data_IF_939599918446
#
_entry.id   IF_939599918446
#
_cell.length_a   1.000
_cell.length_b   1.000
_cell.length_c   1.000
_cell.angle_alpha   90.00
_cell.angle_beta   90.00
_cell.angle_gamma   90.00
#
_symmetry.space_group_name_H-M   'P 1'
#
loop_
_entity.id
_entity.type
_entity.pdbx_description
1 polymer ?
#
# COMPACT_ATOMS: atom_id res chain seq x y z
N UNK A 1 -27.32 15.18 -11.54
CA UNK A 1 -26.44 15.87 -10.22
C UNK A 1 -25.15 16.04 -10.84
N UNK A 2 -24.31 17.25 -10.54
CA UNK A 2 -22.53 17.60 -10.65
C UNK A 2 -21.96 16.26 -9.68
N UNK A 3 -21.15 15.85 -10.18
CA UNK A 3 -20.05 15.14 -9.65
C UNK A 3 -19.49 15.79 -8.17
N UNK A 4 -19.17 14.78 -6.75
CA UNK A 4 -18.66 15.77 -6.24
C UNK A 4 -17.22 15.49 -6.60
N UNK A 5 -16.44 16.63 -6.26
CA UNK A 5 -15.14 16.62 -6.77
C UNK A 5 -13.99 16.40 -5.65
N UNK A 6 -12.92 15.43 -5.43
CA UNK A 6 -12.20 14.87 -4.59
C UNK A 6 -10.71 15.27 -4.97
N UNK A 7 -10.04 15.92 -4.06
CA UNK A 7 -8.47 15.77 -4.34
C UNK A 7 -8.02 15.10 -3.36
N UNK A 8 -7.04 14.52 -3.63
CA UNK A 8 -6.14 13.11 -3.27
C UNK A 8 -4.43 14.06 -3.13
N UNK A 9 -4.32 14.29 -2.46
CA UNK A 9 -3.03 15.06 -2.26
C UNK A 9 -1.89 13.75 -1.98
N UNK A 10 -0.63 13.35 -2.86
CA UNK A 10 0.05 12.49 -2.29
C UNK A 10 1.40 12.99 -2.65
N UNK A 11 2.58 12.53 -1.84
CA UNK A 11 3.66 13.33 -1.91
C UNK A 11 4.33 12.47 -2.78
N UNK A 12 4.37 11.67 -2.88
CA UNK A 12 5.44 10.86 -4.16
C UNK A 12 4.83 10.79 -5.66
N UNK A 13 5.87 10.75 -6.75
CA UNK A 13 5.98 11.30 -7.94
C UNK A 13 5.14 10.31 -8.79
N UNK A 14 4.12 10.06 -9.55
CA UNK A 14 3.76 9.12 -10.52
C UNK A 14 4.51 9.04 -11.61
N UNK A 15 5.36 7.65 -11.41
CA UNK A 15 6.39 7.30 -12.54
C UNK A 15 5.04 6.66 -13.79
N UNK A 16 5.42 7.33 -14.83
CA UNK A 16 4.50 6.58 -16.05
C UNK A 16 5.16 5.47 -16.36
N UNK A 17 6.72 4.54 -15.87
CA UNK A 17 6.46 3.22 -15.85
C UNK A 17 7.97 3.29 -15.08
N UNK A 18 7.15 2.34 -14.25
CA UNK A 18 8.17 1.94 -12.75
C UNK A 18 7.35 1.42 -11.76
N UNK A 19 7.80 0.29 -10.93
CA UNK A 19 7.49 -0.16 -9.74
C UNK A 19 6.64 0.82 -8.81
N UNK A 20 5.96 1.34 -8.86
CA UNK A 20 5.17 2.01 -7.77
C UNK A 20 4.75 1.03 -6.41
N UNK A 21 5.14 1.83 -5.24
CA UNK A 21 5.62 1.77 -4.16
C UNK A 21 3.94 1.05 -3.92
N UNK A 22 4.17 0.58 -2.67
CA UNK A 22 2.09 0.63 -1.52
C UNK A 22 1.59 1.93 -1.87
N UNK A 23 2.16 2.56 -1.08
CA UNK A 23 1.70 4.07 -0.75
C UNK A 23 0.57 4.24 -2.37
N UNK A 24 1.62 4.41 -3.75
CA UNK A 24 1.02 5.17 -4.61
C UNK A 24 -0.57 4.50 -4.88
N UNK A 25 0.60 3.02 -5.58
CA UNK A 25 -0.78 2.24 -5.60
C UNK A 25 -2.03 2.27 -4.87
N UNK A 26 -1.94 1.99 -3.98
CA UNK A 26 -3.27 2.37 -2.66
C UNK A 26 -4.28 3.43 -3.35
N UNK A 27 -3.79 4.55 -3.18
CA UNK A 27 -3.83 6.28 -3.66
C UNK A 27 -4.50 5.55 -4.87
N UNK A 28 -3.86 5.48 -6.14
CA UNK A 28 -5.00 5.08 -7.47
C UNK A 28 -5.41 4.21 -7.05
N UNK A 29 -5.23 2.91 -7.15
CA UNK A 29 -6.56 1.94 -6.29
C UNK A 29 -7.66 2.58 -5.26
N UNK A 30 -7.76 2.99 -4.49
CA UNK A 30 -8.75 3.84 -3.72
C UNK A 30 -9.44 5.05 -4.74
N UNK A 31 -8.73 5.51 -5.60
CA UNK A 31 -9.77 6.99 -5.95
C UNK A 31 -10.29 6.19 -6.98
N UNK A 32 -9.80 4.54 -8.05
CA UNK A 32 -10.55 4.17 -9.30
C UNK A 32 -11.70 3.72 -7.97
N UNK A 33 -11.29 2.70 -6.69
CA UNK A 33 -12.36 1.89 -6.14
C UNK A 33 -13.75 2.66 -5.30
N UNK A 34 -13.53 4.07 -5.54
CA UNK A 34 -14.47 5.05 -4.93
C UNK A 34 -15.44 5.59 -6.37
N UNK A 35 -14.78 5.89 -7.69
CA UNK A 35 -15.64 6.48 -8.76
C UNK A 35 -16.08 4.96 -9.06
N UNK A 36 -15.69 4.15 -9.02
CA UNK A 36 -16.54 2.19 -9.78
C UNK A 36 -17.92 2.06 -9.03
N UNK A 37 -17.17 2.60 -7.16
CA UNK A 37 -18.55 1.67 -6.21
C UNK A 37 -19.84 2.64 -6.31
N UNK A 38 -19.58 4.39 -6.49
CA UNK A 38 -20.71 5.24 -6.34
C UNK A 38 -21.13 5.39 -7.84
N UNK A 39 -20.69 4.74 -8.87
CA UNK A 39 -21.25 5.06 -10.37
C UNK A 39 -20.86 6.11 -10.71
N UNK A 40 -20.19 7.08 -10.27
CA UNK A 40 -19.32 8.43 -11.07
C UNK A 40 -20.17 9.61 -10.18
N UNK A 41 -21.24 9.44 -8.73
CA UNK A 41 -21.17 10.02 -7.99
C UNK A 41 -20.04 11.08 -7.09
N UNK A 42 -18.89 10.59 -7.56
CA UNK A 42 -17.29 11.33 -7.09
C UNK A 42 -16.58 11.26 -8.25
N UNK A 43 -15.56 12.10 -8.40
CA UNK A 43 -14.53 12.30 -9.13
C UNK A 43 -13.70 12.49 -8.60
N UNK A 44 -12.18 11.87 -8.69
CA UNK A 44 -10.48 12.09 -8.26
C UNK A 44 -10.02 12.66 -8.71
N UNK A 45 -9.37 13.78 -8.55
CA UNK A 45 -8.10 14.10 -9.37
C UNK A 45 -6.77 13.93 -8.06
N UNK A 46 -5.67 13.22 -8.46
CA UNK A 46 -5.04 12.71 -7.91
C UNK A 46 -4.09 13.77 -8.07
N UNK A 47 -3.55 14.61 -7.08
CA UNK A 47 -2.19 15.58 -6.74
C UNK A 47 -0.97 15.25 -6.19
N UNK A 48 0.19 15.33 -7.41
CA UNK A 48 0.95 14.75 -7.26
C UNK A 48 2.55 15.83 -7.51
N UNK A 49 3.46 15.23 -7.27
CA UNK A 49 4.57 16.62 -7.94
C UNK A 49 5.57 16.18 -8.83
N UNK A 50 6.40 16.61 -9.24
CA UNK A 50 7.02 15.85 -10.71
C UNK A 50 7.47 16.87 -11.82
N UNK A 51 8.34 17.17 -12.86
CA UNK A 51 8.68 17.16 -13.83
C UNK A 51 7.79 18.62 -14.24
N UNK A 52 6.68 19.44 -13.93
CA UNK A 52 6.42 19.91 -14.40
C UNK A 52 4.22 19.95 -14.14
N UNK A 53 3.97 21.17 -14.64
CA UNK A 53 2.31 21.71 -14.57
C UNK A 53 1.64 20.87 -15.31
N UNK A 54 1.17 19.59 -15.02
CA UNK A 54 0.08 18.35 -16.74
C UNK A 54 -1.18 17.67 -15.87
N UNK A 55 -1.77 17.20 -16.71
CA UNK A 55 -2.93 16.98 -16.29
C UNK A 55 -2.94 15.11 -16.77
N UNK A 56 -2.94 14.00 -16.69
CA UNK A 56 -3.50 13.09 -17.49
C UNK A 56 -4.43 12.03 -17.18
N UNK A 57 -5.29 11.34 -17.77
CA UNK A 57 -6.58 10.92 -17.39
C UNK A 57 -5.80 9.52 -16.92
N UNK A 58 -5.98 9.23 -16.01
CA UNK A 58 -5.97 7.72 -15.37
C UNK A 58 -7.02 6.57 -16.01
N UNK A 59 -8.12 6.81 -15.50
CA UNK A 59 -9.21 6.10 -16.14
C UNK A 59 -10.78 7.31 -15.68
N UNK A 60 -11.99 7.13 -16.52
CA UNK A 60 -13.24 8.00 -16.38
C UNK A 60 -13.09 8.06 -14.99
N UNK A 61 -13.41 9.74 -14.63
CA UNK A 61 -13.71 10.05 -13.42
C UNK A 61 -12.19 10.06 -12.42
N UNK A 62 -11.36 9.62 -12.81
CA UNK A 62 -9.98 9.77 -12.05
C UNK A 62 -9.16 10.65 -13.00
N UNK A 63 -7.98 11.34 -12.72
CA UNK A 63 -7.61 12.39 -13.31
C UNK A 63 -5.94 12.14 -12.08
N UNK A 64 -5.23 12.45 -12.67
CA UNK A 64 -3.41 12.92 -12.15
C UNK A 64 -3.27 14.04 -12.69
N UNK A 65 -3.37 15.15 -11.67
CA UNK A 65 -2.40 16.47 -11.88
C UNK A 65 -1.09 16.76 -11.18
N UNK A 66 -0.23 16.40 -11.86
CA UNK A 66 1.36 17.13 -11.80
C UNK A 66 1.56 18.63 -11.90
N UNK A 67 2.56 18.64 -10.10
CA UNK A 67 2.54 19.89 -9.85
C UNK A 67 4.04 20.46 -10.27
N UNK A 68 4.67 21.60 -10.25
CA UNK A 68 5.77 21.57 -10.62
C UNK A 68 6.61 21.76 -8.92
N UNK A 69 7.61 21.16 -8.88
CA UNK A 69 8.52 21.22 -7.85
C UNK A 69 9.06 22.27 -7.45
N UNK A 70 9.11 22.96 -6.18
CA UNK A 70 9.76 24.19 -6.04
C UNK A 70 11.42 23.70 -5.91
N UNK A 71 12.49 24.84 -6.48
CA UNK A 71 13.72 24.91 -6.28
C UNK A 71 13.96 24.50 -5.01
N UNK A 72 13.69 24.53 -4.08
CA UNK A 72 13.99 24.82 -2.25
C UNK A 72 13.58 23.06 -1.63
N UNK A 73 12.89 22.67 -2.83
CA UNK A 73 11.90 21.41 -1.93
C UNK A 73 13.11 20.19 -1.58
N UNK A 74 12.36 19.40 -0.67
CA UNK A 74 13.17 18.59 0.57
C UNK A 74 13.42 17.39 -0.72
N UNK A 75 13.24 17.04 -1.40
CA UNK A 75 13.79 16.07 -2.82
C UNK A 75 11.88 15.45 -2.88
N UNK A 76 11.87 14.28 -3.21
CA UNK A 76 10.61 13.10 -4.03
C UNK A 76 10.02 12.93 -2.42
N UNK A 77 10.74 12.75 -1.70
CA UNK A 77 9.90 12.25 -0.30
C UNK A 77 8.76 12.82 0.07
N UNK A 78 9.58 14.41 0.06
CA UNK A 78 9.15 15.64 0.98
C UNK A 78 9.04 16.87 -0.23
N UNK A 79 8.04 17.03 -1.21
CA UNK A 79 8.07 17.99 -1.73
C UNK A 79 7.46 19.05 -1.35
N UNK A 80 7.52 19.87 -1.72
CA UNK A 80 6.87 21.57 -1.71
C UNK A 80 6.66 21.62 -3.47
N UNK A 81 5.46 22.56 -3.67
CA UNK A 81 4.60 23.12 -4.70
C UNK A 81 4.20 24.42 -4.35
N UNK A 82 4.88 25.55 -4.63
CA UNK A 82 3.89 26.62 -4.12
C UNK A 82 2.47 26.91 -5.59
N UNK A 83 2.12 26.20 -6.24
CA UNK A 83 1.06 25.81 -6.57
C UNK A 83 0.12 24.66 -5.95
N UNK A 84 0.42 24.26 -5.24
CA UNK A 84 -0.44 23.27 -4.09
C UNK A 84 -1.51 24.29 -3.79
N UNK A 85 -1.18 24.97 -2.83
CA UNK A 85 -2.74 25.19 -2.26
C UNK A 85 -3.45 26.44 -3.31
N UNK A 86 -3.33 26.82 -4.39
CA UNK A 86 -4.37 27.01 -5.68
C UNK A 86 -4.79 26.02 -6.08
N UNK A 87 -4.09 24.85 -6.44
CA UNK A 87 -4.65 23.34 -6.67
C UNK A 87 -5.90 23.06 -6.51
N UNK A 88 -6.06 23.61 -5.16
CA UNK A 88 -7.13 22.80 -4.13
C UNK A 88 -7.89 23.77 -4.40
N UNK A 89 -8.28 24.61 -5.27
CA UNK A 89 -9.71 25.24 -5.60
C UNK A 89 -10.73 24.42 -6.44
N UNK A 90 -12.00 24.84 -5.72
CA UNK A 90 -12.66 23.92 -6.15
C UNK A 90 -12.71 22.83 -6.18
N UNK A 91 -12.52 21.99 -5.13
CA UNK A 91 -13.06 20.47 -4.67
C UNK A 91 -13.62 20.73 -3.31
N UNK A 92 -14.47 19.62 -3.28
CA UNK A 92 -15.93 19.47 -2.56
C UNK A 92 -14.96 19.10 -0.81
N UNK A 93 -13.80 18.41 -1.14
CA UNK A 93 -12.79 17.58 0.07
C UNK A 93 -11.75 17.50 -0.35
N UNK A 94 -11.02 17.42 0.80
CA UNK A 94 -9.08 17.23 0.67
C UNK A 94 -9.01 15.72 1.08
N UNK A 95 -8.23 15.15 0.76
CA UNK A 95 -8.12 13.59 1.44
C UNK A 95 -6.32 13.37 1.21
N UNK A 96 -5.58 13.38 2.53
CA UNK A 96 -4.29 13.54 2.52
C UNK A 96 -3.44 12.42 2.73
N UNK A 97 -2.84 11.43 1.51
CA UNK A 97 -2.21 10.32 1.45
C UNK A 97 -0.86 10.38 2.10
N UNK A 98 -0.27 10.01 2.82
CA UNK A 98 0.77 10.03 3.51
C UNK A 98 1.21 11.97 4.01
N UNK A 99 0.53 12.30 4.89
CA UNK A 99 0.16 13.57 4.98
C UNK A 99 0.79 13.79 6.25
N UNK A 100 2.03 13.06 6.65
CA UNK A 100 2.72 14.00 7.59
C UNK A 100 4.33 14.05 6.44
N UNK A 101 4.02 15.11 5.94
CA UNK A 101 4.96 15.67 4.91
C UNK A 101 4.83 17.41 4.84
N UNK A 102 5.66 18.10 4.05
CA UNK A 102 5.23 19.52 3.81
C UNK A 102 4.41 19.25 3.03
N UNK A 103 4.31 18.39 2.09
CA UNK A 103 3.25 18.73 0.74
C UNK A 103 1.55 18.76 1.94
N UNK A 104 1.96 17.46 2.64
CA UNK A 104 0.38 17.16 3.76
C UNK A 104 -0.02 18.56 4.75
N UNK A 105 1.10 18.87 4.74
CA UNK A 105 0.74 20.41 5.96
C UNK A 105 0.43 21.73 5.29
N UNK A 106 0.83 21.51 4.31
CA UNK A 106 0.55 23.11 2.95
C UNK A 106 -0.65 22.55 2.38
N UNK A 107 -1.18 21.20 2.34
CA UNK A 107 -2.50 21.35 2.39
C UNK A 107 -3.61 20.89 2.81
N UNK A 108 -3.74 20.91 4.27
CA UNK A 108 -4.59 21.14 5.30
C UNK A 108 -4.54 22.37 5.56
N UNK A 109 -3.64 22.75 5.54
CA UNK A 109 -4.12 24.56 5.91
C UNK A 109 -4.25 25.44 5.03
N UNK A 110 -3.75 24.89 3.93
CA UNK A 110 -4.91 25.23 2.52
C UNK A 110 -6.15 25.20 2.58
N UNK A 111 -6.84 23.74 2.78
CA UNK A 111 -8.21 23.08 2.70
C UNK A 111 -8.93 23.92 4.30
N UNK A 112 -7.92 24.07 5.26
CA UNK A 112 -8.89 24.48 6.51
C UNK A 112 -9.24 25.99 6.10
N UNK A 113 -8.19 26.83 5.32
CA UNK A 113 -8.45 28.38 4.96
C UNK A 113 -9.72 28.46 3.99
N UNK A 114 -10.40 27.38 3.08
CA UNK A 114 -11.44 27.23 2.41
C UNK A 114 -12.69 26.48 2.99
N UNK A 115 -12.23 26.16 4.29
CA UNK A 115 -13.62 25.11 4.90
C UNK A 115 -13.46 23.81 4.09
N UNK A 116 -13.29 23.49 3.47
CA UNK A 116 -12.93 22.19 2.95
C UNK A 116 -12.83 20.68 3.67
N UNK A 117 -13.61 20.08 4.05
CA UNK A 117 -13.33 18.77 4.68
C UNK A 117 -12.35 17.87 4.76
N UNK A 118 -11.42 17.73 5.03
CA UNK A 118 -10.02 17.29 5.37
C UNK A 118 -9.89 15.49 6.20
N UNK A 119 -9.95 14.61 4.89
CA UNK A 119 -9.73 13.56 5.67
C UNK A 119 -7.91 13.19 5.25
N UNK A 120 -7.57 12.35 6.63
CA UNK A 120 -6.13 11.60 6.68
C UNK A 120 -5.77 10.50 6.56
N UNK A 121 -5.33 9.66 5.21
CA UNK A 121 -5.12 8.16 5.67
C UNK A 121 -3.59 7.83 5.91
N UNK A 122 -3.54 7.41 6.87
CA UNK A 122 -1.78 7.32 7.58
C UNK A 122 -1.14 5.82 6.82
N UNK A 123 -0.44 6.19 5.84
CA UNK A 123 0.93 5.30 4.76
C UNK A 123 1.73 4.55 5.52
N UNK A 124 2.21 4.94 6.57
CA UNK A 124 3.40 4.81 7.50
C UNK A 124 4.61 6.09 7.09
N UNK A 125 5.70 6.20 7.77
CA UNK A 125 6.63 7.33 7.98
C UNK A 125 6.03 8.32 7.59
N UNK A 126 7.20 9.20 7.57
CA UNK A 126 6.96 10.83 7.18
C UNK A 126 8.59 11.63 7.72
N UNK A 127 8.44 12.65 6.93
CA UNK A 127 9.55 13.37 7.11
C UNK A 127 9.30 14.23 8.41
N UNK A 128 7.97 15.39 8.87
CA UNK A 128 7.78 15.76 9.27
C UNK A 128 8.10 15.52 10.80
N UNK A 129 8.09 16.31 12.31
CA UNK A 129 8.51 15.75 13.60
C UNK A 129 7.39 15.11 14.02
N UNK A 130 7.26 14.20 15.18
CA UNK A 130 6.38 13.30 15.85
C UNK A 130 5.10 14.57 16.29
N UNK A 131 5.61 15.70 16.78
CA UNK A 131 5.30 16.68 17.23
C UNK A 131 3.89 17.37 16.19
N UNK A 132 4.92 17.73 15.59
CA UNK A 132 3.27 18.29 13.96
C UNK A 132 3.09 16.99 13.44
N UNK A 133 2.78 15.86 13.84
CA UNK A 133 1.87 14.37 13.42
C UNK A 133 0.61 14.58 13.76
N UNK A 134 0.71 14.77 15.55
CA UNK A 134 -0.08 15.31 16.22
C UNK A 134 -1.00 16.46 15.77
N UNK A 135 -0.74 17.32 15.18
CA UNK A 135 -1.25 18.69 15.05
C UNK A 135 -1.96 18.28 13.98
N UNK A 136 -1.63 17.35 12.76
CA UNK A 136 -2.01 17.14 11.44
C UNK A 136 -3.31 16.58 11.76
N UNK A 137 -3.61 15.58 12.75
CA UNK A 137 -3.88 14.48 13.03
C UNK A 137 -5.50 15.20 13.59
N UNK A 138 -5.09 15.89 14.56
CA UNK A 138 -6.05 17.04 15.28
C UNK A 138 -6.92 17.93 14.52
N UNK A 139 -6.28 18.42 13.67
CA UNK A 139 -6.31 19.12 12.77
C UNK A 139 -7.42 18.67 11.51
N UNK A 140 -7.30 17.31 11.09
CA UNK A 140 -8.20 16.85 9.88
C UNK A 140 -9.60 16.70 10.66
N UNK A 141 -10.87 16.29 9.55
CA UNK A 141 -12.18 16.33 9.97
C UNK A 141 -12.24 14.44 10.35
N UNK A 142 -11.49 13.51 9.37
CA UNK A 142 -11.59 12.30 9.93
C UNK A 142 -9.85 11.84 9.53
N UNK A 143 -9.67 10.61 10.18
CA UNK A 143 -8.27 9.53 10.33
C UNK A 143 -8.73 8.32 9.85
N UNK A 144 -7.90 8.03 8.73
CA UNK A 144 -8.19 6.78 8.37
C UNK A 144 -6.67 5.61 8.90
N UNK A 145 -6.85 4.39 8.86
CA UNK A 145 -6.01 4.01 8.81
C UNK A 145 -6.08 2.36 8.19
N UNK A 146 -5.41 1.78 7.37
CA UNK A 146 -5.12 0.20 6.79
C UNK A 146 -5.51 -1.29 7.71
N UNK A 147 -5.58 -0.49 8.88
CA UNK A 147 -5.60 -1.95 9.98
C UNK A 147 -5.94 -1.58 11.35
N UNK A 148 -6.39 -1.63 12.20
CA UNK A 148 -6.14 -2.51 13.47
C UNK A 148 -4.54 -2.04 14.22
N UNK A 149 -3.44 -2.34 13.98
CA UNK A 149 -2.29 -2.27 14.26
C UNK A 149 -1.82 -0.43 13.55
N UNK A 150 -2.34 -0.14 12.56
CA UNK A 150 -1.84 1.12 11.70
C UNK A 150 -2.79 2.13 12.42
N UNK A 151 -3.72 2.09 12.59
CA UNK A 151 -4.94 2.84 14.18
C UNK A 151 -4.04 3.25 15.43
N UNK A 152 -3.75 2.12 15.98
CA UNK A 152 -2.83 1.92 17.20
C UNK A 152 -1.47 2.74 16.97
N UNK A 153 -1.03 2.24 15.69
CA UNK A 153 0.50 2.95 15.71
C UNK A 153 0.48 4.75 15.20
N UNK A 154 -0.57 5.15 15.12
CA UNK A 154 -0.30 6.85 15.01
C UNK A 154 -0.46 7.37 16.12
N UNK A 155 -0.97 6.43 17.68
CA UNK A 155 -0.93 7.58 19.01
C UNK A 155 -2.01 8.39 19.25
N UNK A 156 -2.98 8.23 18.12
CA UNK A 156 -3.76 9.56 17.72
C UNK A 156 -4.94 9.37 18.98
N UNK A 157 -5.49 10.62 19.90
CA UNK A 157 -6.30 10.51 20.78
C UNK A 157 -7.55 10.80 20.26
N UNK A 158 -7.51 10.62 19.18
CA UNK A 158 -9.40 10.87 18.16
C UNK A 158 -9.48 8.97 17.84
N UNK A 159 -10.64 9.04 17.42
CA UNK A 159 -11.17 7.82 16.71
C UNK A 159 -10.69 8.48 15.45
N UNK A 160 -9.73 6.45 15.05
CA UNK A 160 -9.31 6.30 13.56
C UNK A 160 -9.73 5.19 13.27
N UNK A 161 -10.79 5.35 11.74
CA UNK A 161 -11.46 4.58 10.88
C UNK A 161 -10.73 3.84 10.44
N UNK A 162 -11.06 2.41 10.37
CA UNK A 162 -10.37 1.70 9.85
C UNK A 162 -10.72 1.10 8.14
N UNK A 163 -9.88 1.21 7.17
CA UNK A 163 -10.46 0.94 5.94
C UNK A 163 -9.59 0.24 5.50
N UNK A 164 -9.99 -1.32 5.45
CA UNK A 164 -9.11 -2.31 4.87
C UNK A 164 -9.42 -2.67 3.44
N UNK A 165 -8.08 -3.10 2.64
CA UNK A 165 -8.25 -3.08 1.48
C UNK A 165 -7.26 -2.36 0.20
N UNK A 166 -7.73 -2.50 -0.69
CA UNK A 166 -7.31 -1.60 -2.08
C UNK A 166 -6.82 -2.26 -2.61
N UNK A 167 -6.92 -3.33 -3.23
CA UNK A 167 -6.18 -4.56 -3.91
C UNK A 167 -6.88 -3.89 -5.45
N UNK A 168 -6.72 -4.21 -6.52
CA UNK A 168 -7.55 -3.58 -7.87
C UNK A 168 -7.17 -5.20 -8.40
N UNK A 169 -8.18 -6.00 -8.11
CA UNK A 169 -8.84 -7.67 -8.17
C UNK A 169 -8.85 -7.54 -9.69
N UNK A 170 -9.25 -6.72 -10.68
CA UNK A 170 -9.15 -6.79 -12.15
C UNK A 170 -7.86 -6.97 -12.71
N UNK A 171 -6.86 -6.08 -12.08
CA UNK A 171 -5.57 -6.25 -12.69
C UNK A 171 -4.83 -7.55 -12.15
N UNK A 172 -4.74 -8.36 -11.03
CA UNK A 172 -4.64 -9.06 -10.39
C UNK A 172 -5.45 -9.81 -10.16
N UNK A 173 -5.55 -10.91 -10.82
CA UNK A 173 -6.08 -12.20 -10.90
C UNK A 173 -6.01 -13.62 -11.16
N UNK A 174 -6.82 -14.46 -11.16
CA UNK A 174 -5.83 -16.06 -11.30
C UNK A 174 -5.86 -15.95 -12.50
N UNK A 175 -4.42 -16.00 -13.40
CA UNK A 175 -4.15 -16.50 -14.74
C UNK A 175 -4.85 -17.98 -15.11
N UNK A 176 -5.18 -18.31 -16.56
CA UNK A 176 -5.94 -19.13 -16.48
C UNK A 176 -5.18 -19.83 -18.27
N UNK A 177 -4.98 -21.16 -17.97
CA UNK A 177 -5.24 -22.41 -17.30
C UNK A 177 -3.76 -21.57 -15.86
N UNK A 178 -4.22 -22.06 -15.09
CA UNK A 178 -3.07 -21.82 -13.74
C UNK A 178 -1.93 -22.39 -14.22
N UNK A 179 -0.97 -21.81 -14.08
CA UNK A 179 0.88 -21.76 -14.62
C UNK A 179 1.24 -22.96 -13.20
N UNK A 180 2.09 -24.31 -13.74
CA UNK A 180 2.78 -24.69 -12.87
C UNK A 180 3.62 -24.28 -11.81
N UNK A 181 3.36 -23.79 -9.96
CA UNK A 181 3.95 -23.20 -9.55
C UNK A 181 5.21 -23.88 -9.00
N UNK A 182 6.48 -23.06 -9.29
CA UNK A 182 8.08 -23.01 -9.45
C UNK A 182 8.60 -22.43 -8.37
N UNK A 183 8.32 -21.14 -7.25
CA UNK A 183 9.18 -20.79 -6.34
C UNK A 183 8.33 -20.02 -5.34
N UNK A 184 8.84 -19.72 -4.75
CA UNK A 184 8.55 -18.64 -3.13
C UNK A 184 8.88 -17.66 -3.82
N UNK A 185 8.26 -16.54 -3.75
CA UNK A 185 7.84 -15.14 -3.93
C UNK A 185 8.00 -13.90 -3.17
N UNK A 186 9.08 -12.93 -2.68
CA UNK A 186 8.85 -12.16 -2.22
C UNK A 186 8.74 -10.64 -3.16
N UNK A 187 8.00 -9.54 -2.65
CA UNK A 187 7.61 -8.64 -3.29
C UNK A 187 7.33 -7.42 -2.50
N UNK A 188 8.48 -6.42 -3.15
CA UNK A 188 8.37 -5.22 -1.71
C UNK A 188 9.90 -4.55 -2.32
N UNK A 189 10.47 -3.48 -1.42
CA UNK A 189 11.12 -2.86 -1.43
C UNK A 189 12.25 -3.98 -0.32
N UNK A 190 13.23 -3.91 -0.99
CA UNK A 190 14.86 -4.82 -0.23
C UNK A 190 14.91 -3.77 0.91
N UNK A 191 14.25 -3.79 2.03
CA UNK A 191 14.40 -2.97 3.02
C UNK A 191 15.38 -3.92 4.34
N UNK A 192 16.07 -3.29 5.45
CA UNK A 192 16.60 -4.32 6.23
C UNK A 192 15.41 -4.91 7.59
N UNK A 193 13.90 -3.81 7.33
CA UNK A 193 13.45 -3.84 8.50
C UNK A 193 11.94 -5.21 7.50
N UNK A 194 12.18 -5.82 6.18
CA UNK A 194 11.48 -5.92 5.48
C UNK A 194 12.10 -7.98 5.64
N UNK A 195 13.07 -8.22 6.29
CA UNK A 195 13.47 -9.59 6.56
C UNK A 195 13.85 -10.63 5.64
N UNK A 196 13.90 -10.23 4.18
CA UNK A 196 14.51 -10.72 3.27
C UNK A 196 15.85 -11.62 3.55
N UNK A 197 16.67 -11.10 4.13
CA UNK A 197 18.06 -11.87 4.56
C UNK A 197 17.49 -13.42 5.63
N UNK A 198 16.36 -13.18 6.68
CA UNK A 198 16.01 -14.45 7.60
C UNK A 198 15.21 -14.89 6.36
N UNK A 199 14.32 -14.53 5.29
CA UNK A 199 13.68 -15.66 4.22
C UNK A 199 14.50 -15.94 3.76
N UNK A 200 15.83 -15.45 3.14
CA UNK A 200 16.78 -16.82 2.32
C UNK A 200 17.45 -17.43 3.49
N UNK A 201 17.54 -17.11 4.56
CA UNK A 201 17.96 -18.03 5.37
C UNK A 201 17.11 -19.57 6.06
N UNK A 202 16.11 -19.34 6.03
CA UNK A 202 14.66 -19.94 6.04
C UNK A 202 14.69 -20.66 5.15
N UNK A 203 14.94 -20.35 3.59
CA UNK A 203 14.68 -21.18 2.64
C UNK A 203 14.72 -23.04 2.69
N UNK A 204 13.82 -23.44 2.34
CA UNK A 204 14.24 -25.42 2.20
C UNK A 204 14.91 -25.35 0.92
N UNK A 205 15.82 -26.47 1.22
CA UNK A 205 16.96 -26.99 -0.12
C UNK A 205 15.78 -27.34 -1.08
N UNK A 206 16.39 -26.86 -2.29
CA UNK A 206 15.97 -27.37 -3.94
C UNK A 206 14.81 -26.77 -4.34
N UNK A 207 14.07 -25.67 -3.21
CA UNK A 207 13.21 -24.64 -3.71
C UNK A 207 13.43 -23.53 -3.99
N UNK A 208 13.10 -22.88 -5.41
CA UNK A 208 13.85 -21.64 -5.86
C UNK A 208 12.71 -20.72 -4.88
N UNK A 209 14.02 -19.46 -4.79
CA UNK A 209 13.27 -17.76 -4.29
C UNK A 209 13.46 -16.57 -5.41
N UNK A 210 12.47 -16.64 -5.54
CA UNK A 210 11.99 -14.63 -6.14
C UNK A 210 12.29 -13.43 -5.56
N UNK A 211 13.47 -12.90 -5.66
CA UNK A 211 13.39 -11.50 -4.75
C UNK A 211 12.82 -10.12 -5.76
N UNK A 212 11.57 -9.99 -6.16
CA UNK A 212 11.04 -8.79 -6.36
C UNK A 212 11.37 -7.21 -5.61
N UNK A 213 11.71 -6.13 -6.77
CA UNK A 213 12.31 -5.73 -5.65
C UNK A 213 13.39 -4.44 -5.69
N UNK A 214 13.98 -3.21 -5.86
CA UNK A 214 14.82 -2.57 -5.44
C UNK A 214 15.27 -2.56 -4.10
N UNK A 215 16.90 -2.42 -4.27
CA UNK A 215 17.41 -2.30 -3.18
C UNK A 215 17.74 -0.96 -2.47
N UNK A 216 17.10 -0.14 -1.60
CA UNK A 216 17.43 1.15 -1.86
C UNK A 216 19.14 1.77 -0.19
N UNK A 217 19.48 0.25 -0.14
CA UNK A 217 20.70 0.22 0.62
C UNK A 217 21.60 -0.36 -0.12
N UNK A 218 22.90 -0.17 -0.95
CA UNK A 218 24.06 -0.83 -1.23
C UNK A 218 24.17 -1.76 -0.23
N UNK A 219 25.04 -1.78 0.84
CA UNK A 219 25.49 -2.56 1.81
C UNK A 219 24.10 -4.04 2.15
N UNK A 220 22.97 -3.16 2.13
CA UNK A 220 22.16 -4.27 2.44
C UNK A 220 21.92 -4.86 1.37
N UNK A 221 21.87 -5.02 0.05
CA UNK A 221 21.80 -5.69 -0.84
C UNK A 221 22.89 -6.63 -1.20
N UNK A 222 24.34 -5.90 -0.68
CA UNK A 222 25.45 -6.99 -0.17
C UNK A 222 25.36 -7.98 0.56
N UNK A 223 24.85 -7.81 1.58
CA UNK A 223 24.30 -8.61 2.52
C UNK A 223 23.31 -9.50 1.91
N UNK A 224 22.47 -9.30 1.26
CA UNK A 224 21.06 -10.20 0.51
C UNK A 224 22.22 -11.37 -0.42
N UNK A 225 23.04 -10.39 -1.35
CA UNK A 225 23.60 -11.37 -2.70
C UNK A 225 24.65 -11.85 -1.91
N UNK A 226 25.10 -12.11 -0.42
CA UNK A 226 25.94 -12.87 0.12
C UNK A 226 25.40 -13.78 0.50
N UNK A 227 24.23 -13.88 1.42
CA UNK A 227 23.35 -15.02 1.51
C UNK A 227 22.73 -15.74 0.69
N UNK A 228 22.57 -15.14 -0.78
CA UNK A 228 21.96 -16.11 -1.81
C UNK A 228 22.90 -17.00 -2.61
N UNK A 229 24.16 -16.72 -1.84
CA UNK A 229 25.23 -17.32 -2.88
C UNK A 229 25.31 -18.70 -2.65
N UNK A 230 25.54 -19.93 -3.81
CA UNK A 230 24.87 -21.22 -3.78
C UNK A 230 24.00 -21.60 -3.37
N UNK A 231 22.69 -20.74 -3.37
CA UNK A 231 21.46 -20.83 -3.57
C UNK A 231 20.83 -20.74 -4.55
N UNK A 232 19.25 -21.24 -4.99
CA UNK A 232 18.84 -20.78 -6.21
C UNK A 232 18.00 -19.89 -5.90
N UNK A 233 18.85 -18.47 -5.91
CA UNK A 233 18.00 -17.04 -5.44
C UNK A 233 18.35 -16.01 -6.16
N UNK A 234 16.94 -15.56 -6.99
CA UNK A 234 16.74 -14.93 -8.23
C UNK A 234 16.55 -13.37 -7.99
N UNK A 235 17.15 -12.54 -8.30
CA UNK A 235 16.45 -10.64 -7.96
C UNK A 235 15.89 -10.35 -9.34
N UNK A 236 14.76 -9.34 -9.12
CA UNK A 236 13.89 -8.88 -10.21
C UNK A 236 13.94 -7.43 -9.43
N UNK A 237 14.34 -6.66 -10.23
CA UNK A 237 14.08 -5.45 -9.73
C UNK A 237 12.79 -4.72 -10.66
N UNK A 238 12.43 -4.68 -11.58
CA UNK A 238 11.96 -4.06 -12.95
C UNK A 238 10.59 -4.65 -13.10
N UNK A 239 9.58 -5.75 -12.68
CA UNK A 239 8.43 -5.82 -12.59
C UNK A 239 7.26 -4.63 -13.09
N UNK A 240 6.82 -4.72 -13.69
CA UNK A 240 5.33 -4.00 -14.35
C UNK A 240 4.49 -5.08 -13.76
N UNK A 241 2.89 -4.58 -13.70
CA UNK A 241 1.78 -5.74 -13.33
C UNK A 241 1.59 -6.51 -13.62
N UNK A 242 2.47 -7.04 -15.23
CA UNK A 242 1.79 -7.92 -16.05
C UNK A 242 2.78 -9.20 -15.38
N UNK A 243 3.90 -8.54 -15.37
CA UNK A 243 5.07 -9.28 -14.84
C UNK A 243 5.16 -9.60 -13.23
N UNK A 244 4.29 -9.06 -12.34
CA UNK A 244 4.32 -9.21 -11.22
C UNK A 244 2.95 -10.01 -11.11
N UNK A 245 1.79 -10.14 -11.93
CA UNK A 245 0.98 -11.34 -11.94
C UNK A 245 1.12 -12.85 -12.47
N UNK A 246 2.52 -12.33 -13.46
CA UNK A 246 3.00 -13.73 -13.68
C UNK A 246 3.94 -14.11 -12.84
N UNK A 247 4.43 -13.84 -12.03
CA UNK A 247 5.10 -14.21 -10.61
C UNK A 247 4.48 -14.59 -9.59
N UNK A 248 3.66 -13.94 -9.50
CA UNK A 248 1.90 -14.17 -8.22
C UNK A 248 2.00 -15.92 -8.56
N UNK A 249 1.45 -15.88 -10.14
CA UNK A 249 0.43 -17.20 -10.82
C UNK A 249 1.05 -18.30 -10.59
N UNK A 250 2.80 -18.16 -10.41
CA UNK A 250 3.72 -18.96 -10.81
C UNK A 250 4.34 -19.84 -9.60
N UNK A 251 3.94 -18.94 -8.21
CA UNK A 251 4.87 -18.99 -6.82
C UNK A 251 3.87 -19.93 -6.12
N UNK A 252 4.46 -20.67 -5.41
CA UNK A 252 4.13 -21.40 -4.63
C UNK A 252 3.49 -20.91 -3.29
N UNK A 253 3.88 -19.93 -3.08
CA UNK A 253 3.54 -18.78 -2.12
C UNK A 253 4.12 -17.18 -2.08
N UNK A 254 3.65 -16.23 -1.65
CA UNK A 254 4.40 -14.98 -1.64
C UNK A 254 4.70 -14.89 0.22
N UNK A 255 5.81 -14.49 0.47
CA UNK A 255 6.39 -14.35 2.00
C UNK A 255 6.37 -12.60 2.19
N UNK A 256 5.88 -12.45 3.32
CA UNK A 256 6.30 -10.97 3.58
C UNK A 256 6.68 -11.48 5.22
N UNK A 257 8.22 -11.38 5.18
CA UNK A 257 9.03 -11.72 6.36
C UNK A 257 9.48 -10.40 7.50
N UNK A 258 8.60 -9.14 7.42
CA UNK A 258 9.09 -8.29 7.99
C UNK A 258 9.30 -8.43 9.47
N UNK A 259 9.75 -7.25 10.06
CA UNK A 259 10.03 -7.57 11.67
C UNK A 259 9.74 -6.16 12.14
N UNK A 260 9.99 -6.33 13.53
CA UNK A 260 10.58 -5.16 14.58
C UNK A 260 11.89 -4.82 14.68
N UNK A 261 12.54 -6.20 14.74
CA UNK A 261 14.00 -5.64 14.59
C UNK A 261 15.03 -5.81 13.50
N UNK A 262 15.50 -4.72 12.81
CA UNK A 262 16.24 -5.40 11.70
C UNK A 262 17.46 -6.41 11.87
N UNK A 263 18.20 -6.80 10.74
CA UNK A 263 19.58 -7.31 10.77
C UNK A 263 21.02 -6.50 11.17
N UNK A 264 20.26 -4.96 11.87
CA UNK A 264 21.41 -4.26 12.23
C UNK A 264 21.21 -3.94 13.38
N UNK A 265 19.66 -3.98 14.16
CA UNK A 265 19.83 -4.01 15.79
C UNK A 265 18.56 -2.73 15.87
N UNK A 266 18.13 -2.05 14.75
CA UNK A 266 17.15 -1.53 14.66
C UNK A 266 15.77 -1.69 14.61
N UNK A 267 15.08 -0.32 15.85
CA UNK A 267 13.82 -1.36 16.43
C UNK A 267 12.63 0.22 14.73
N UNK A 268 11.85 -1.02 14.48
CA UNK A 268 11.17 -0.65 13.84
C UNK A 268 9.77 -0.54 14.04
N UNK A 269 8.89 0.21 14.80
CA UNK A 269 7.52 0.65 15.49
C UNK A 269 6.62 0.14 14.99
N UNK A 270 6.43 -0.06 12.91
CA UNK A 270 5.48 0.13 12.54
C UNK A 270 5.97 -0.31 11.22
N UNK A 271 6.37 -2.23 10.86
CA UNK A 271 7.40 -2.00 10.02
C UNK A 271 6.45 -2.42 8.92
N UNK A 272 5.46 -2.83 8.76
CA UNK A 272 4.33 -2.99 8.09
C UNK A 272 2.97 -2.90 8.46
N UNK A 273 2.19 -2.04 7.81
CA UNK A 273 1.02 -1.32 8.27
C UNK A 273 0.07 -2.55 7.62
N UNK A 274 -0.15 -2.91 6.46
CA UNK A 274 -1.06 -3.67 5.66
C UNK A 274 0.06 -4.73 5.07
N UNK A 275 0.39 -5.17 4.25
CA UNK A 275 1.61 -6.16 3.55
C UNK A 275 0.54 -5.97 2.05
N UNK A 276 0.69 -4.75 1.10
CA UNK A 276 -0.62 -5.25 -0.10
C UNK A 276 0.36 -6.21 -0.86
N UNK A 277 1.39 -6.46 -1.37
CA UNK A 277 1.88 -7.60 -1.73
C UNK A 277 1.25 -8.81 -1.66
N UNK A 278 1.13 -9.07 -0.18
CA UNK A 278 -0.26 -10.27 0.07
C UNK A 278 -0.84 -9.91 -0.29
N UNK A 279 -2.22 -8.86 -0.39
CA UNK A 279 -3.53 -9.12 -1.22
C UNK A 279 -3.52 -8.66 -3.13
N UNK A 280 -2.42 -8.47 -3.31
CA UNK A 280 -1.86 -8.66 -4.73
C UNK A 280 -1.96 -10.21 -5.12
N UNK A 281 -0.97 -10.65 -4.29
CA UNK A 281 -0.88 -12.43 -4.29
C UNK A 281 -2.60 -13.04 -4.34
N UNK A 282 -3.07 -12.99 -3.05
CA UNK A 282 -4.05 -13.48 -2.65
C UNK A 282 -5.16 -13.32 -3.87
N UNK A 283 -5.42 -12.10 -4.52
CA UNK A 283 -5.83 -11.78 -5.54
C UNK A 283 -5.95 -12.56 -6.77
N UNK A 284 -4.34 -13.13 -7.30
CA UNK A 284 -3.79 -13.94 -8.23
C UNK A 284 -4.09 -15.65 -8.08
N UNK A 285 -4.65 -15.52 -6.10
CA UNK A 285 -5.11 -16.87 -6.33
C UNK A 285 -3.63 -17.55 -5.77
N UNK A 286 -2.97 -17.00 -4.83
CA UNK A 286 -1.71 -17.51 -4.87
C UNK A 286 -1.61 -17.75 -3.03
N UNK A 287 -0.87 -18.16 -2.17
CA UNK A 287 -1.02 -18.31 -0.81
C UNK A 287 -0.74 -17.30 -0.34
N UNK A 288 -0.81 -16.04 0.93
CA UNK A 288 -0.01 -15.92 1.84
C UNK A 288 0.79 -16.25 2.63
N UNK A 289 1.80 -15.68 3.22
CA UNK A 289 3.00 -16.36 4.10
C UNK A 289 3.16 -15.01 4.87
N UNK A 290 3.02 -14.51 6.20
CA UNK A 290 3.86 -13.85 6.76
C UNK A 290 3.93 -13.81 8.40
N UNK A 291 4.95 -13.06 8.24
CA UNK A 291 5.34 -12.81 10.10
C UNK A 291 4.09 -12.18 10.92
N UNK A 292 4.03 -12.57 12.42
CA UNK A 292 3.16 -11.89 13.40
C UNK A 292 3.40 -10.95 13.59
N UNK A 293 3.65 -9.86 12.50
CA UNK A 293 4.38 -8.23 12.62
C UNK A 293 3.29 -7.50 11.71
N UNK A 294 3.38 -6.09 12.91
CA UNK A 294 1.84 -5.07 12.10
C UNK A 294 1.05 -5.42 12.00
N UNK A 295 0.53 -5.01 10.83
CA UNK A 295 -0.88 -5.17 10.39
C UNK A 295 -1.36 -6.51 9.57
N UNK A 296 -0.20 -7.11 9.08
CA UNK A 296 -0.19 -8.27 8.15
C UNK A 296 -1.30 -9.78 8.69
N UNK A 297 -1.39 -9.91 10.06
CA UNK A 297 -1.99 -11.46 10.55
C UNK A 297 -3.67 -10.55 10.70
N UNK A 298 -3.90 -8.86 10.34
CA UNK A 298 -5.27 -8.83 10.02
C UNK A 298 -5.61 -9.14 8.76
N UNK A 299 -5.05 -9.84 7.81
CA UNK A 299 -5.13 -9.90 6.02
C UNK A 299 -5.35 -11.36 5.82
N UNK A 300 -4.22 -12.21 6.86
CA UNK A 300 -4.29 -13.52 6.42
C UNK A 300 -4.69 -14.34 7.78
N UNK A 301 -5.51 -15.54 7.14
CA UNK A 301 -6.69 -15.97 7.72
C UNK A 301 -5.72 -17.65 8.30
N UNK A 302 -4.60 -17.68 8.94
CA UNK A 302 -3.97 -18.88 9.64
C UNK A 302 -4.34 -20.21 9.21
N UNK A 303 -3.59 -20.91 8.30
CA UNK A 303 -4.69 -22.31 7.68
C UNK A 303 -5.77 -22.36 6.98
N UNK A 304 -5.54 -21.20 6.34
CA UNK A 304 -7.24 -21.18 5.48
C UNK A 304 -6.75 -20.70 4.08
N UNK A 305 -6.65 -19.30 3.97
CA UNK A 305 -6.24 -18.69 2.59
C UNK A 305 -4.36 -18.36 3.03
N UNK A 306 -3.93 -18.62 3.46
CA UNK A 306 -2.17 -18.79 4.12
C UNK A 306 -1.61 -19.39 5.07
N UNK A 307 -0.45 -18.89 5.84
CA UNK A 307 0.51 -19.09 7.40
C UNK A 307 0.84 -17.68 7.79
N UNK A 308 0.39 -18.13 9.28
CA UNK A 308 0.86 -16.64 10.06
C UNK A 308 1.99 -16.98 10.89
N UNK A 309 3.66 -17.28 11.07
CA UNK A 309 4.75 -17.05 11.90
C UNK A 309 4.92 -16.68 12.65
N UNK A 310 5.40 -17.32 13.77
CA UNK A 310 6.52 -16.71 14.69
C UNK A 310 7.57 -17.02 14.52
N UNK A 311 8.42 -17.94 13.85
CA UNK A 311 9.83 -18.79 13.99
C UNK A 311 10.33 -18.58 12.60
N UNK A 312 11.28 -19.13 12.27
CA UNK A 312 12.19 -19.25 11.56
C UNK A 312 11.98 -20.82 11.01
N UNK A 313 11.64 -21.13 11.72
CA UNK A 313 11.50 -22.99 11.79
C UNK A 313 10.11 -23.12 11.31
N UNK A 314 8.75 -22.35 11.90
CA UNK A 314 7.50 -22.45 11.50
C UNK A 314 7.47 -21.65 9.91
N UNK A 315 8.35 -20.55 9.37
CA UNK A 315 8.47 -20.34 8.16
C UNK A 315 8.98 -21.17 7.16
N UNK A 316 9.98 -21.99 7.53
CA UNK A 316 10.18 -23.25 6.76
C UNK A 316 9.38 -24.41 6.51
N UNK A 317 8.72 -24.39 7.71
CA UNK A 317 7.73 -25.59 7.57
C UNK A 317 6.79 -24.63 6.57
N UNK A 318 6.31 -23.92 7.06
CA UNK A 318 4.81 -23.34 5.58
C UNK A 318 5.71 -23.34 4.52
N UNK A 319 6.50 -22.80 3.96
CA UNK A 319 6.89 -23.08 2.63
C UNK A 319 7.29 -24.46 2.25
N UNK A 320 7.87 -25.31 2.69
CA UNK A 320 8.01 -26.58 2.73
C UNK A 320 6.62 -27.31 2.61
N UNK A 321 5.79 -27.13 3.59
CA UNK A 321 4.15 -27.61 2.82
C UNK A 321 4.01 -27.19 1.44
N UNK A 322 3.70 -25.67 1.21
CA UNK A 322 2.96 -25.15 0.10
C UNK A 322 3.96 -25.95 -1.47
N UNK A 323 5.21 -25.55 -0.83
CA UNK A 323 6.15 -26.23 -2.56
C UNK A 323 5.95 -27.60 -2.50
N UNK A 324 5.10 -28.98 -1.38
CA UNK A 324 5.07 -30.28 -1.71
C UNK A 324 3.61 -30.31 -1.66
N UNK A 325 2.99 -29.80 -1.45
CA UNK A 325 1.33 -29.72 -2.09
C UNK A 325 1.04 -28.74 -2.76
N UNK A 326 0.75 -29.02 -3.97
CA UNK A 326 0.25 -27.86 -4.88
C UNK A 326 -1.26 -28.08 -4.74
N UNK A 327 -2.03 -29.02 -4.44
CA UNK A 327 -3.20 -29.17 -3.78
C UNK A 327 -3.74 -28.17 -2.66
N UNK A 328 -2.44 -28.24 -1.71
CA UNK A 328 -3.04 -27.34 -0.28
C UNK A 328 -2.72 -25.61 -0.87
N UNK A 329 -1.64 -25.41 -1.61
CA UNK A 329 -1.07 -23.92 -2.37
C UNK A 329 -2.46 -23.48 -3.45
N UNK A 330 -3.41 -24.60 -4.02
CA UNK A 330 -4.31 -24.06 -4.62
C UNK A 330 -5.69 -23.89 -4.52
N UNK A 331 -5.82 -24.77 -3.14
CA UNK A 331 -7.19 -24.24 -1.98
C UNK A 331 -7.28 -23.32 -1.46
N UNK A 332 -5.85 -22.94 -0.58
CA UNK A 332 -5.78 -21.85 0.28
C UNK A 332 -5.76 -20.37 -0.79
N UNK A 333 -4.37 -20.62 -1.93
CA UNK A 333 -5.28 -19.26 -2.69
C UNK A 333 -6.36 -19.01 -3.17
N UNK A 334 -7.28 -20.21 -3.31
CA UNK A 334 -8.81 -20.03 -3.80
C UNK A 334 -9.45 -19.25 -2.63
N UNK A 335 -9.56 -19.53 -1.48
CA UNK A 335 -9.61 -19.05 0.14
C UNK A 335 -9.21 -17.21 0.00
N UNK A 336 -7.68 -17.16 -0.24
CA UNK A 336 -7.22 -15.70 -0.66
C UNK A 336 -8.12 -15.05 -1.62
N UNK A 337 -8.51 -15.53 -2.97
CA UNK A 337 -9.10 -14.73 -3.81
C UNK A 337 -10.31 -14.57 -3.55
N UNK A 338 -11.52 -15.20 -2.78
CA UNK A 338 -12.39 -15.08 -2.22
C UNK A 338 -12.17 -14.04 -0.95
N UNK A 339 -11.56 -13.94 -0.19
CA UNK A 339 -11.37 -13.14 0.98
C UNK A 339 -10.82 -11.65 0.59
N UNK A 340 -10.09 -11.11 -0.85
CA UNK A 340 -10.14 -10.34 -1.65
C UNK A 340 -11.20 -10.00 -2.35
N UNK A 341 -12.06 -11.06 -3.06
CA UNK A 341 -13.32 -10.42 -3.70
C UNK A 341 -14.20 -10.15 -2.68
N UNK A 342 -14.41 -10.45 -1.29
CA UNK A 342 -15.41 -10.09 -0.45
C UNK A 342 -15.20 -8.94 0.73
N UNK A 343 -13.67 -8.75 0.86
CA UNK A 343 -13.31 -7.91 1.99
C UNK A 343 -12.27 -6.55 1.26
N UNK A 344 -11.50 -7.22 0.89
CA UNK A 344 -9.99 -6.41 0.13
C UNK A 344 -9.98 -5.76 -0.79
N UNK A 345 -10.95 -6.10 -2.32
CA UNK A 345 -11.15 -5.57 -2.95
C UNK A 345 -11.06 -3.77 -3.33
N UNK A 346 -10.57 -3.15 -3.68
CA UNK A 346 -10.32 -1.63 -4.02
C UNK A 346 -11.96 -0.96 -4.34
N UNK A 347 -12.54 -1.63 -4.55
CA UNK A 347 -14.33 -1.62 -4.43
C UNK A 347 -15.23 -1.37 -3.43
N UNK A 348 -14.27 -2.59 -1.95
CA UNK A 348 -15.10 -2.47 -1.13
C UNK A 348 -14.75 -1.11 -0.55
N UNK A 349 -13.00 -0.74 -0.38
CA UNK A 349 -12.61 0.12 0.56
C UNK A 349 -13.05 1.60 -0.53
N UNK A 350 -13.11 1.46 -1.89
CA UNK A 350 -13.62 2.81 -2.09
C UNK A 350 -15.06 3.15 -1.54
N UNK A 351 -16.24 1.82 -1.48
CA UNK A 351 -17.69 2.01 -1.22
C UNK A 351 -17.42 2.54 0.75
N UNK A 352 -16.37 2.01 1.11
CA UNK A 352 -16.29 2.52 2.68
C UNK A 352 -15.79 4.02 3.14
N UNK A 353 -15.06 4.36 2.00
CA UNK A 353 -14.68 5.80 1.82
C UNK A 353 -15.36 6.58 1.27
N UNK A 354 -16.04 6.06 0.49
CA UNK A 354 -17.01 7.55 0.17
C UNK A 354 -18.30 7.55 0.99
N UNK A 355 -18.65 6.53 2.13
CA UNK A 355 -19.85 6.42 3.17
C UNK A 355 -19.14 7.53 3.92
N UNK A 356 -17.70 7.32 4.46
CA UNK A 356 -17.22 8.44 4.98
C UNK A 356 -17.32 9.77 4.29
N UNK A 357 -16.80 10.14 3.21
CA UNK A 357 -16.90 11.50 2.64
C UNK A 357 -18.34 12.09 2.57
N UNK A 358 -19.50 11.34 2.11
CA UNK A 358 -20.79 11.35 2.36
C UNK A 358 -21.24 11.88 3.77
N UNK A 359 -20.69 11.47 4.52
CA UNK A 359 -20.78 11.75 6.10
C UNK A 359 -20.75 13.41 6.22
N UNK A 360 -18.86 13.40 6.25
CA UNK A 360 -18.31 15.16 6.59
C UNK A 360 -18.88 15.64 5.21
N UNK A 361 -19.24 15.63 4.04
CA UNK A 361 -19.70 16.68 3.17
C UNK A 361 -21.32 16.64 3.73
N UNK A 362 -22.54 15.86 5.01
CA UNK A 362 -23.38 17.31 4.78
C UNK A 362 -23.17 17.25 6.10
N UNK A 363 -22.10 17.16 6.88
CA UNK A 363 -22.01 17.76 8.00
C UNK A 363 -22.07 19.30 7.96
N UNK A 364 -21.00 19.29 6.62
CA UNK A 364 -20.37 20.42 6.57
C UNK A 364 -21.31 21.77 5.89
N UNK A 365 -22.37 21.04 5.90
CA UNK A 365 -23.62 21.92 4.59
C UNK A 365 -24.46 22.46 6.20
N UNK A 366 -24.54 21.76 6.94
CA UNK A 366 -25.35 22.52 8.16
C UNK A 366 -24.73 23.42 9.31
N UNK A 367 -23.50 23.14 9.17
CA UNK A 367 -23.20 24.13 9.70
C UNK A 367 -22.50 25.78 8.95
N UNK A 368 -23.03 25.65 7.55
CA UNK A 368 -23.39 27.04 6.87
C UNK A 368 -24.10 27.70 6.79
N UNK A 369 -25.50 27.07 7.61
CA UNK A 369 -26.52 27.63 7.06
C UNK A 369 -26.80 28.12 9.13
#
# INVERSE_FOLDING_TARGET
>A
MASRRIAFVTPQPFAPSGILGGGERYATNLARGIVRSTGGEYSVDIISFGGGDGWAEVEPGVRLHSLPLAATAGGAQDPVSWSLPQALEGYDLVHLHQAFTRAGAIALVAARIRHQPVVLTHHGGGTLSPDLWVELIELSDAVVAYSEFGARSLGARRHVDVIRGGVDGDVFQPTRPQPQRRHVLFVGRLLPHKGVDRLIAAMPSGVPLVLCGQAYSAGYAEILRDRAAGRDVRFVHDADDARLRELYASAHCVVLPSEHIDIFGNFHPAPELMGFSLLEAMACATPAVCSRVGGMPEFVEDGVDGFVYDSADELRAAISRLAADSSLADRMGAAGRRAVEDRWDMRVAGSCMAALYAGLLTSSVQCAS
#
